data_IF_310438176626
#
_entry.id   IF_310438176626
#
_cell.length_a   1.000
_cell.length_b   1.000
_cell.length_c   1.000
_cell.angle_alpha   90.00
_cell.angle_beta   90.00
_cell.angle_gamma   90.00
#
_symmetry.space_group_name_H-M   'P 1'
#
loop_
_entity.id
_entity.type
_entity.pdbx_description
1 polymer ?
#
# COMPACT_ATOMS: atom_id res chain seq x y z
N UNK A 1 -3.84 -10.95 -15.76
CA UNK A 1 -5.39 -10.56 -14.79
C UNK A 1 -4.93 -9.03 -14.66
N UNK A 2 -6.01 -7.71 -15.41
CA UNK A 2 -6.00 -6.77 -15.19
C UNK A 2 -6.14 -6.37 -13.65
N UNK A 3 -5.52 -5.44 -12.77
CA UNK A 3 -6.01 -5.03 -11.52
C UNK A 3 -6.89 -4.36 -11.53
N UNK A 4 -7.86 -4.06 -10.09
CA UNK A 4 -9.44 -3.11 -10.68
C UNK A 4 -8.95 -1.71 -10.54
N UNK A 5 -9.88 -0.95 -11.05
CA UNK A 5 -9.77 0.54 -10.89
C UNK A 5 -8.94 1.07 -9.73
N UNK A 6 -9.77 0.66 -8.23
CA UNK A 6 -9.41 0.93 -7.25
C UNK A 6 -8.19 -0.03 -6.40
N UNK A 7 -6.92 0.37 -6.55
CA UNK A 7 -6.17 -0.44 -6.16
C UNK A 7 -5.08 0.27 -5.34
N UNK A 8 -4.82 -0.11 -3.80
CA UNK A 8 -4.05 0.80 -3.19
C UNK A 8 -3.04 -0.96 -3.02
N UNK A 9 -1.64 -0.11 -2.97
CA UNK A 9 -0.43 -0.76 -2.09
C UNK A 9 0.15 -0.41 -1.17
N UNK A 10 0.27 -0.85 0.20
CA UNK A 10 1.03 -0.14 1.56
C UNK A 10 2.22 -1.41 1.46
N UNK A 11 3.57 -0.53 1.89
CA UNK A 11 5.02 -1.53 1.62
C UNK A 11 5.67 -0.50 2.55
N UNK A 12 6.17 -1.76 3.65
CA UNK A 12 6.99 -1.21 4.36
C UNK A 12 8.32 -1.39 3.84
N UNK A 13 8.85 -0.05 4.60
CA UNK A 13 10.33 0.80 4.06
C UNK A 13 11.70 -0.52 4.50
N UNK A 14 11.19 -1.18 5.52
CA UNK A 14 11.80 -1.75 6.34
C UNK A 14 11.99 -3.33 6.15
N UNK A 15 11.22 -3.70 4.77
CA UNK A 15 10.62 -5.04 5.28
C UNK A 15 11.85 -5.76 4.52
N UNK A 16 11.64 -7.15 5.78
CA UNK A 16 13.30 -7.79 5.36
C UNK A 16 12.65 -9.16 4.65
N UNK A 17 11.65 -9.12 4.07
CA UNK A 17 11.23 -10.44 3.50
C UNK A 17 11.01 -10.18 1.56
N UNK A 18 10.63 -8.98 1.63
CA UNK A 18 10.26 -8.38 0.52
C UNK A 18 10.82 -7.34 0.15
N UNK A 19 11.47 -7.12 -0.71
CA UNK A 19 12.76 -5.33 -0.85
C UNK A 19 11.91 -4.60 -1.32
N UNK A 20 11.76 -3.49 -0.47
CA UNK A 20 10.75 -2.40 -0.62
C UNK A 20 11.30 -1.49 -2.50
N UNK A 21 12.75 -2.02 -2.33
CA UNK A 21 13.27 -1.40 -3.70
C UNK A 21 12.34 -1.71 -5.27
N UNK A 22 12.75 -3.27 -4.58
CA UNK A 22 12.02 -4.30 -5.80
C UNK A 22 10.89 -3.70 -6.18
N UNK A 23 9.79 -3.62 -5.25
CA UNK A 23 8.30 -2.86 -5.37
C UNK A 23 8.30 -1.84 -5.97
N UNK A 24 8.69 -1.09 -5.64
CA UNK A 24 9.12 0.49 -6.07
C UNK A 24 9.39 0.20 -7.72
N UNK A 25 10.54 -0.15 -7.60
CA UNK A 25 10.86 -0.37 -9.25
C UNK A 25 9.75 -0.96 -10.16
N UNK A 26 9.33 -2.18 -9.94
CA UNK A 26 8.11 -3.06 -10.03
C UNK A 26 6.64 -2.14 -10.89
N UNK A 27 6.79 -0.88 -9.38
CA UNK A 27 5.28 -0.22 -9.65
C UNK A 27 5.74 0.62 -10.85
N UNK A 28 6.74 1.27 -11.12
CA UNK A 28 7.21 2.57 -12.20
C UNK A 28 7.23 1.51 -13.36
N UNK A 29 7.09 0.30 -13.46
CA UNK A 29 6.77 -0.29 -14.61
C UNK A 29 5.37 0.11 -15.03
N UNK A 30 4.10 -0.06 -14.30
CA UNK A 30 3.09 -0.17 -14.54
C UNK A 30 2.41 0.52 -15.46
N UNK A 31 1.62 0.67 -16.58
CA UNK A 31 0.88 1.55 -17.45
C UNK A 31 -0.51 2.08 -16.52
N UNK A 32 -0.55 1.59 -15.09
CA UNK A 32 -1.16 2.54 -14.20
C UNK A 32 -0.82 1.80 -13.08
N UNK A 33 -0.24 2.91 -12.47
CA UNK A 33 0.04 2.78 -11.20
C UNK A 33 -1.11 2.67 -9.95
N UNK A 34 -0.97 1.94 -8.59
CA UNK A 34 -1.56 1.63 -7.88
C UNK A 34 -1.54 3.11 -7.18
N UNK A 35 -2.57 3.44 -5.99
CA UNK A 35 -2.31 4.43 -4.79
C UNK A 35 -1.03 3.69 -3.82
N UNK A 36 0.13 4.01 -3.75
CA UNK A 36 1.06 3.73 -3.17
C UNK A 36 0.85 4.43 -1.43
N UNK A 37 1.22 3.69 -0.64
CA UNK A 37 1.85 4.06 0.58
C UNK A 37 2.92 3.48 1.30
N UNK A 38 4.05 4.21 1.40
CA UNK A 38 5.43 3.56 2.16
C UNK A 38 5.32 3.91 3.60
N UNK A 39 5.77 2.76 4.24
CA UNK A 39 5.07 2.93 5.92
C UNK A 39 6.99 3.33 6.21
N UNK A 40 7.70 4.23 6.83
CA UNK A 40 9.16 4.49 7.42
C UNK A 40 9.11 3.48 8.29
N UNK A 41 10.14 2.57 8.13
CA UNK A 41 10.47 2.17 9.78
C UNK A 41 9.99 0.69 9.89
N UNK A 42 9.02 0.16 8.94
CA UNK A 42 8.14 -0.53 9.10
C UNK A 42 8.53 -2.33 8.72
N UNK A 43 8.58 -3.03 9.23
CA UNK A 43 9.02 -4.57 8.78
C UNK A 43 7.98 -5.08 7.95
N UNK A 44 8.39 -6.70 7.37
CA UNK A 44 7.13 -7.45 6.79
C UNK A 44 5.86 -7.60 7.43
N UNK A 45 5.73 -7.78 8.70
CA UNK A 45 4.68 -8.23 9.75
C UNK A 45 4.10 -6.84 10.24
N UNK A 46 4.60 -5.50 9.36
CA UNK A 46 4.06 -4.26 10.76
C UNK A 46 4.17 -4.20 12.03
N UNK A 47 5.17 -5.07 12.65
CA UNK A 47 5.35 -5.04 14.09
C UNK A 47 5.33 -3.97 14.67
N UNK A 48 4.55 -3.55 15.70
CA UNK A 48 4.18 -2.71 16.75
C UNK A 48 3.11 -1.62 15.81
N UNK A 49 3.55 -1.35 14.07
CA UNK A 49 2.42 -0.72 13.15
C UNK A 49 1.26 -1.29 12.97
N UNK A 50 0.57 -1.86 13.72
CA UNK A 50 -0.70 -2.22 12.78
C UNK A 50 -1.74 -1.08 12.86
N UNK A 51 -1.50 -0.14 14.39
CA UNK A 51 -2.39 0.93 14.24
C UNK A 51 -2.53 1.92 13.40
N UNK A 52 -1.27 2.16 12.82
CA UNK A 52 -0.75 2.76 11.97
C UNK A 52 -1.31 2.35 10.28
N UNK A 53 -1.06 0.86 10.28
CA UNK A 53 -1.70 0.40 8.87
C UNK A 53 -2.85 0.11 8.91
N UNK A 54 -4.05 0.09 10.29
CA UNK A 54 -5.08 0.59 9.76
C UNK A 54 -5.75 1.88 9.68
N UNK A 55 -5.10 2.77 9.83
CA UNK A 55 -5.23 4.14 9.38
C UNK A 55 -4.98 4.23 8.17
N UNK A 56 -3.65 4.35 7.52
CA UNK A 56 -3.50 3.68 5.99
C UNK A 56 -4.60 3.41 5.10
N UNK A 57 -4.88 2.19 5.40
CA UNK A 57 -5.95 1.75 4.82
C UNK A 57 -7.12 2.46 5.23
N UNK A 58 -7.51 3.13 6.03
CA UNK A 58 -9.06 3.68 6.01
C UNK A 58 -8.57 4.95 5.13
N UNK A 59 -7.70 5.59 5.16
CA UNK A 59 -7.36 7.00 4.85
C UNK A 59 -7.27 6.94 2.96
N UNK A 60 -6.26 4.98 2.59
CA UNK A 60 -6.55 5.01 1.77
C UNK A 60 -7.51 5.19 0.40
N UNK A 61 -8.35 3.92 1.38
CA UNK A 61 -9.91 4.06 0.24
C UNK A 61 -11.29 4.78 0.66
N UNK A 62 -10.65 5.38 1.69
CA UNK A 62 -12.14 6.51 1.68
C UNK A 62 -12.69 6.97 0.75
N UNK A 63 -12.19 7.38 -0.14
CA UNK A 63 -12.25 8.08 -1.61
C UNK A 63 -13.42 7.04 -2.08
N UNK A 64 -13.01 6.10 -2.37
CA UNK A 64 -13.93 4.79 -3.15
C UNK A 64 -15.11 4.33 -2.59
N UNK A 65 -15.03 4.54 -1.13
CA UNK A 65 -16.31 3.94 -0.52
C UNK A 65 -17.82 4.74 -1.04
N UNK A 66 -18.87 3.62 -1.60
CA UNK A 66 -20.39 4.02 -1.91
C UNK A 66 -20.66 5.11 -0.91
N UNK A 67 -21.59 6.24 -1.69
CA UNK A 67 -22.20 6.83 -0.81
C UNK A 67 -23.21 5.60 0.04
N UNK A 68 -23.49 6.27 1.40
CA UNK A 68 -24.80 5.41 1.76
C UNK A 68 -25.87 6.38 0.92
N UNK A 69 -26.40 5.63 0.34
CA UNK A 69 -28.02 6.05 0.43
C UNK A 69 -28.85 6.30 1.62
#
# INVERSE_FOLDING_TARGET
VHPPEHWLLIQGDADEVVDPQAVYDWISTLPRQPKLIRMPETSHFFHRKLIHLRDAIQDGVRSWLPQLA
#
